data_IF_725993459040
#
_entry.id   IF_725993459040
#
_cell.length_a   1.000
_cell.length_b   1.000
_cell.length_c   1.000
_cell.angle_alpha   90.00
_cell.angle_beta   90.00
_cell.angle_gamma   90.00
#
_symmetry.space_group_name_H-M   'P 1'
#
loop_
_entity.id
_entity.type
_entity.pdbx_description
1 polymer ?
#
# COMPACT_ATOMS: atom_id res chain seq x y z
N UNK A 1 -5.87 14.56 12.53
CA UNK A 1 -6.57 12.61 11.46
C UNK A 1 -6.57 13.61 10.17
N UNK A 2 -6.21 13.60 9.42
CA UNK A 2 -6.32 14.41 7.92
C UNK A 2 -7.35 13.29 6.92
N UNK A 3 -7.94 13.95 6.61
CA UNK A 3 -9.23 13.10 6.09
C UNK A 3 -8.51 13.26 4.45
N UNK A 4 -8.40 11.80 3.78
CA UNK A 4 -8.21 11.39 2.35
C UNK A 4 -9.69 12.23 1.70
N UNK A 5 -9.53 13.48 1.18
CA UNK A 5 -10.41 14.15 0.94
C UNK A 5 -10.58 13.68 -0.46
N UNK A 6 -11.66 13.37 -1.48
CA UNK A 6 -11.83 12.49 -2.67
C UNK A 6 -11.77 13.90 -3.96
N UNK A 7 -10.86 14.88 -3.86
CA UNK A 7 -10.20 15.72 -5.14
C UNK A 7 -9.25 15.20 -5.62
N UNK A 8 -10.21 15.30 -6.74
CA UNK A 8 -9.38 14.89 -8.05
C UNK A 8 -9.41 13.42 -9.04
N UNK A 9 -9.74 13.57 -9.99
CA UNK A 9 -9.70 12.75 -11.02
C UNK A 9 -9.13 10.80 -11.17
N UNK A 10 -9.99 9.99 -10.79
CA UNK A 10 -9.50 8.71 -10.91
C UNK A 10 -8.55 8.04 -11.96
N UNK A 11 -7.13 9.34 -12.04
CA UNK A 11 -5.89 8.85 -12.88
C UNK A 11 -5.56 7.85 -12.75
N UNK A 12 -5.52 6.26 -13.00
CA UNK A 12 -4.58 5.50 -12.16
C UNK A 12 -3.49 5.54 -12.91
N UNK A 13 -3.53 6.06 -13.88
CA UNK A 13 -2.08 6.76 -14.63
C UNK A 13 -1.10 7.63 -14.05
N UNK A 14 -1.68 8.39 -13.37
CA UNK A 14 -1.20 9.50 -12.15
C UNK A 14 -0.30 8.74 -11.38
N UNK A 15 -0.94 7.97 -10.83
CA UNK A 15 0.05 7.22 -9.80
C UNK A 15 1.14 6.40 -10.20
N UNK A 16 1.26 6.03 -11.21
CA UNK A 16 2.60 5.28 -11.47
C UNK A 16 2.23 3.97 -10.76
N UNK A 17 1.25 3.59 -10.77
CA UNK A 17 1.21 2.03 -10.08
C UNK A 17 0.60 0.81 -11.09
N UNK A 18 1.37 -0.02 -10.91
CA UNK A 18 1.32 -1.70 -11.69
C UNK A 18 -0.60 -1.71 -12.01
N UNK A 19 -0.59 -1.83 -13.22
CA UNK A 19 -2.30 -2.20 -13.28
C UNK A 19 -2.57 -4.13 -12.65
N UNK A 20 -3.71 -3.65 -11.91
CA UNK A 20 -4.33 -5.04 -11.64
C UNK A 20 -5.26 -5.44 -12.44
N UNK A 21 -5.24 -6.73 -12.37
CA UNK A 21 -6.45 -7.10 -13.19
C UNK A 21 -7.85 -7.93 -12.75
N UNK A 22 -7.88 -7.79 -11.27
CA UNK A 22 -9.11 -6.98 -10.36
C UNK A 22 -9.16 -5.86 -10.12
N UNK A 23 -10.28 -5.10 -10.20
CA UNK A 23 -10.68 -3.42 -10.36
C UNK A 23 -10.83 -3.70 -9.04
N UNK A 24 -11.26 -4.15 -7.71
CA UNK A 24 -10.97 -3.86 -6.62
C UNK A 24 -9.27 -3.74 -5.45
N UNK A 25 -8.67 -4.69 -6.10
CA UNK A 25 -7.36 -4.30 -5.96
C UNK A 25 -6.66 -3.01 -6.08
N UNK A 26 -6.94 -2.70 -7.74
CA UNK A 26 -6.41 -1.57 -8.19
C UNK A 26 -7.19 -0.12 -7.15
N UNK A 27 -8.26 -0.50 -6.62
CA UNK A 27 -8.94 1.07 -5.24
C UNK A 27 -7.61 0.83 -4.43
N UNK A 28 -7.34 -0.27 -3.95
CA UNK A 28 -6.80 -0.65 -2.38
C UNK A 28 -5.33 0.05 -2.68
N UNK A 29 -4.49 -0.02 -3.87
CA UNK A 29 -3.26 0.60 -4.51
C UNK A 29 -3.46 2.00 -4.30
N UNK A 30 -4.39 2.94 -5.28
CA UNK A 30 -4.89 4.03 -4.95
C UNK A 30 -4.87 4.69 -3.92
N UNK A 31 -5.64 4.40 -2.78
CA UNK A 31 -5.83 4.33 -1.34
C UNK A 31 -4.92 4.32 -0.66
N UNK A 32 -4.13 3.54 -0.80
CA UNK A 32 -2.87 3.59 -0.20
C UNK A 32 -1.67 4.78 -0.53
N UNK A 33 -1.52 4.81 -1.65
CA UNK A 33 -0.92 6.08 -2.25
C UNK A 33 -1.46 7.53 -1.73
N UNK A 34 -3.02 7.43 -2.01
CA UNK A 34 -3.61 8.59 -1.68
C UNK A 34 -3.20 9.52 -0.29
N UNK A 35 -3.72 8.51 0.82
CA UNK A 35 -3.38 8.52 2.10
C UNK A 35 -1.92 8.02 2.51
N UNK A 36 -0.88 8.40 1.65
CA UNK A 36 0.58 7.90 2.11
C UNK A 36 0.76 7.07 3.00
N UNK A 37 0.53 6.07 3.04
CA UNK A 37 0.75 4.72 3.86
C UNK A 37 1.41 4.21 4.02
N UNK A 38 2.10 3.77 4.91
CA UNK A 38 3.55 3.25 4.41
C UNK A 38 3.43 1.71 4.56
N UNK A 39 2.17 0.88 4.95
CA UNK A 39 1.85 -0.19 4.50
C UNK A 39 0.32 -0.35 4.06
N UNK A 40 0.24 -1.48 3.18
CA UNK A 40 -1.16 -2.28 3.18
C UNK A 40 -0.73 -3.61 3.39
N UNK A 41 -1.58 -3.65 4.49
CA UNK A 41 -1.94 -4.77 5.22
C UNK A 41 -3.41 -5.89 4.48
N UNK A 42 -2.64 -6.72 3.74
CA UNK A 42 -3.80 -7.98 2.92
C UNK A 42 -3.12 -9.16 2.76
N UNK A 43 -4.49 -9.92 2.98
CA UNK A 43 -4.83 -11.68 3.05
C UNK A 43 -4.53 -11.86 2.23
N UNK A 44 -4.58 -10.88 0.65
CA UNK A 44 -4.80 -11.35 -0.81
C UNK A 44 -3.58 -11.85 -1.10
N UNK A 45 -3.26 -13.16 -2.50
CA UNK A 45 -2.43 -13.85 -2.46
C UNK A 45 -1.86 -12.57 -4.05
N UNK A 46 -2.48 -12.10 -4.75
CA UNK A 46 -2.45 -11.87 -6.01
C UNK A 46 -1.43 -10.26 -5.56
N UNK A 47 -1.75 -9.45 -4.61
CA UNK A 47 -1.46 -8.70 -3.44
C UNK A 47 -0.13 -8.60 -3.27
N UNK A 48 0.19 -9.88 -2.81
CA UNK A 48 1.40 -10.06 -1.64
C UNK A 48 2.25 -10.20 -3.09
N UNK A 49 1.81 -10.69 -4.12
CA UNK A 49 2.35 -11.30 -5.25
C UNK A 49 3.05 -10.42 -5.53
N UNK A 50 2.58 -9.17 -6.08
CA UNK A 50 2.88 -7.99 -6.45
C UNK A 50 4.21 -7.54 -5.56
N UNK A 51 3.83 -7.65 -4.31
CA UNK A 51 5.17 -6.48 -3.42
C UNK A 51 6.74 -7.04 -4.14
N UNK A 52 6.66 -8.14 -4.93
CA UNK A 52 8.16 -8.65 -4.98
C UNK A 52 8.37 -8.55 -6.68
N UNK A 53 7.39 -8.06 -7.49
CA UNK A 53 8.10 -8.51 -9.10
C UNK A 53 7.37 -7.31 -10.07
N UNK A 54 7.20 -6.11 -9.79
CA UNK A 54 6.40 -5.12 -10.32
C UNK A 54 7.15 -3.76 -10.14
N UNK A 55 7.73 -3.38 -11.29
CA UNK A 55 7.82 -1.55 -11.45
C UNK A 55 7.01 -1.30 -12.19
N UNK A 56 6.40 0.22 -11.84
CA UNK A 56 6.82 0.68 -11.02
C UNK A 56 6.17 -0.11 -9.73
N UNK A 57 6.75 0.36 -8.16
CA UNK A 57 6.16 -0.16 -7.09
C UNK A 57 5.24 0.96 -6.41
N UNK A 58 4.29 0.76 -5.66
CA UNK A 58 3.62 1.34 -5.00
C UNK A 58 4.43 1.81 -3.66
N UNK A 59 4.23 3.06 -3.30
CA UNK A 59 4.80 4.13 -2.35
C UNK A 59 5.18 3.11 -0.87
N UNK A 60 3.93 1.98 -0.83
CA UNK A 60 3.70 1.45 0.14
C UNK A 60 4.20 0.25 0.75
N UNK A 61 4.57 -0.12 1.61
CA UNK A 61 5.19 -2.15 1.52
C UNK A 61 3.41 -2.45 1.46
N UNK A 62 3.75 -3.50 0.65
CA UNK A 62 2.37 -4.16 0.89
C UNK A 62 2.47 -6.34 1.36
N UNK A 63 2.02 -6.21 2.94
CA UNK A 63 2.50 -7.22 3.46
C UNK A 63 1.34 -7.65 4.05
N UNK A 64 1.49 -9.27 4.54
CA UNK A 64 0.68 -9.28 5.45
C UNK A 64 0.48 -9.53 6.78
N UNK A 65 -0.40 -9.40 7.83
CA UNK A 65 -0.61 -8.87 9.18
C UNK A 65 0.92 -9.44 10.02
N UNK A 66 0.99 -10.69 9.87
CA UNK A 66 1.99 -11.15 10.83
C UNK A 66 3.55 -10.18 9.93
N UNK A 67 3.78 -10.23 9.19
CA UNK A 67 4.74 -9.07 8.61
C UNK A 67 4.72 -7.67 9.22
N UNK A 68 3.78 -7.45 9.17
CA UNK A 68 3.07 -6.04 9.37
C UNK A 68 3.53 -5.70 11.18
N UNK A 69 3.25 -6.75 11.66
CA UNK A 69 3.09 -6.41 13.11
C UNK A 69 5.42 -6.60 13.83
N UNK A 70 5.60 -7.36 12.85
CA UNK A 70 6.80 -7.24 12.78
C UNK A 70 7.52 -5.85 12.80
N UNK A 71 7.17 -5.22 11.49
CA UNK A 71 7.55 -4.02 11.14
C UNK A 71 7.36 -3.35 12.02
N UNK A 72 6.10 -2.74 12.82
CA UNK A 72 5.48 -1.93 13.54
C UNK A 72 6.51 -2.01 15.14
N UNK A 73 7.00 -3.42 15.34
CA UNK A 73 7.43 -3.72 17.05
C UNK A 73 8.96 -3.41 16.56
N UNK A 74 9.48 -3.18 15.46
CA UNK A 74 10.40 -2.80 15.50
C UNK A 74 10.88 -1.27 14.96
N UNK A 75 10.21 -0.47 14.12
CA UNK A 75 9.28 0.90 14.47
C UNK A 75 9.37 1.63 15.50
N UNK A 76 8.61 0.64 16.78
CA UNK A 76 8.37 1.09 17.92
C UNK A 76 10.08 1.37 18.97
N UNK A 77 10.65 0.23 18.65
CA UNK A 77 11.78 -0.26 19.23
C UNK A 77 13.32 0.83 18.89
N UNK A 78 13.02 1.83 17.77
CA UNK A 78 14.23 2.41 16.86
C UNK A 78 13.60 4.16 17.49
N UNK A 79 12.54 4.18 18.35
CA UNK A 79 12.00 5.15 19.01
C UNK A 79 12.31 5.72 20.70
N UNK A 80 13.11 4.89 20.74
CA UNK A 80 13.20 3.98 22.45
C UNK A 80 14.09 3.78 23.14
N UNK A 81 15.25 4.03 23.00
CA UNK A 81 16.33 3.86 23.57
C UNK A 81 17.76 5.30 23.18
#
# INVERSE_FOLDING_TARGET
MTLCEPEGVEDVEAYRLPRCRDADDQKFLILAVRCRADLLITRDRELLRLAGRRRPAPSCAIVNATTAALLTVTASTSLGY
#
